data_IF_978714824386
#
_entry.id   IF_978714824386
#
_cell.length_a   1.000
_cell.length_b   1.000
_cell.length_c   1.000
_cell.angle_alpha   90.00
_cell.angle_beta   90.00
_cell.angle_gamma   90.00
#
_symmetry.space_group_name_H-M   'P 1'
#
loop_
_entity.id
_entity.type
_entity.pdbx_description
1 polymer ?
#
# COMPACT_ATOMS: atom_id res chain seq x y z
N UNK A 1 -3.00 24.47 -4.61
CA UNK A 1 -1.93 23.63 -5.23
C UNK A 1 -0.66 23.79 -4.66
N UNK A 2 -0.35 22.25 -3.61
CA UNK A 2 0.91 22.74 -3.16
C UNK A 2 2.13 22.03 -3.95
N UNK A 3 2.39 21.99 -5.34
CA UNK A 3 3.11 21.18 -5.61
C UNK A 3 3.26 19.40 -6.16
N UNK A 4 1.44 19.31 -5.34
CA UNK A 4 1.82 17.34 -5.46
C UNK A 4 2.45 16.88 -7.05
N UNK A 5 3.26 16.22 -6.86
CA UNK A 5 2.98 15.24 -8.37
C UNK A 5 2.27 15.07 -9.02
N UNK A 6 1.14 15.33 -10.09
CA UNK A 6 0.19 14.55 -10.89
C UNK A 6 0.89 14.11 -12.10
N UNK A 7 0.81 12.95 -12.46
CA UNK A 7 1.78 12.67 -13.43
C UNK A 7 0.31 12.65 -14.80
N UNK A 8 -0.75 12.52 -14.51
CA UNK A 8 -2.24 12.76 -15.60
C UNK A 8 -3.30 12.79 -14.61
N UNK A 9 -4.29 13.08 -15.22
CA UNK A 9 -5.80 13.50 -14.76
C UNK A 9 -6.66 11.83 -15.55
N UNK A 10 -7.57 11.40 -15.11
CA UNK A 10 -8.38 10.24 -15.31
C UNK A 10 -9.33 11.14 -16.75
N UNK A 11 -8.78 10.95 -17.75
CA UNK A 11 -10.04 11.40 -18.96
C UNK A 11 -11.35 10.37 -19.56
N UNK A 12 -10.61 8.66 -19.14
CA UNK A 12 -11.37 7.80 -19.72
C UNK A 12 -11.06 6.57 -19.18
N UNK A 13 -12.32 5.90 -19.01
CA UNK A 13 -12.10 4.33 -18.13
C UNK A 13 -12.73 3.59 -19.19
N UNK A 14 -12.38 1.83 -18.94
CA UNK A 14 -12.92 1.32 -19.48
C UNK A 14 -12.85 -0.09 -18.84
N UNK A 15 -13.59 -0.74 -18.42
CA UNK A 15 -13.62 -2.30 -17.77
C UNK A 15 -13.96 -3.75 -18.88
N UNK A 16 -13.13 -4.59 -19.10
CA UNK A 16 -12.98 -5.41 -20.17
C UNK A 16 -13.02 -7.29 -18.87
N UNK A 17 -14.29 -7.82 -19.14
CA UNK A 17 -14.20 -9.11 -18.73
C UNK A 17 -13.10 -9.96 -19.85
N UNK A 18 -12.22 -10.42 -19.95
CA UNK A 18 -10.89 -11.35 -20.93
C UNK A 18 -11.79 -13.05 -20.41
N UNK A 19 -12.16 -13.40 -21.60
CA UNK A 19 -12.03 -15.04 -21.58
C UNK A 19 -10.24 -14.93 -22.38
N UNK A 20 -10.32 -16.44 -22.58
CA UNK A 20 -9.26 -17.13 -23.13
C UNK A 20 -8.54 -15.79 -24.57
N UNK A 21 -9.52 -15.58 -25.40
CA UNK A 21 -9.25 -15.31 -26.48
C UNK A 21 -10.00 -13.56 -27.03
N UNK A 22 -11.09 -13.33 -25.98
CA UNK A 22 -12.08 -12.09 -26.22
C UNK A 22 -11.90 -11.50 -25.18
N UNK A 23 -12.10 -9.92 -25.70
CA UNK A 23 -12.34 -9.28 -24.23
C UNK A 23 -13.49 -8.35 -24.55
N UNK A 24 -14.49 -8.36 -23.54
CA UNK A 24 -15.61 -7.96 -24.06
C UNK A 24 -15.92 -6.95 -22.73
N UNK A 25 -16.16 -5.53 -23.33
CA UNK A 25 -16.36 -4.55 -22.55
C UNK A 25 -17.94 -4.54 -21.64
N UNK A 26 -17.35 -3.89 -20.84
CA UNK A 26 -18.28 -4.26 -19.57
C UNK A 26 -18.64 -2.78 -18.75
N UNK A 27 -19.98 -2.54 -18.33
CA UNK A 27 -20.19 -1.37 -17.51
C UNK A 27 -19.43 -1.02 -16.74
N UNK A 28 -18.49 0.47 -16.16
CA UNK A 28 -17.54 0.67 -15.56
C UNK A 28 -18.67 0.42 -13.95
N UNK A 29 -18.54 -0.20 -13.05
CA UNK A 29 -18.95 -0.08 -11.83
C UNK A 29 -18.48 0.84 -10.84
N UNK A 30 -19.30 1.52 -10.32
CA UNK A 30 -19.89 2.52 -9.61
C UNK A 30 -18.33 3.16 -8.72
N UNK A 31 -17.78 2.27 -8.01
CA UNK A 31 -16.39 2.14 -7.19
C UNK A 31 -15.04 1.96 -8.58
N UNK A 32 -15.20 2.20 -9.43
CA UNK A 32 -14.50 2.56 -10.43
C UNK A 32 -13.80 3.15 -11.17
N UNK A 33 -15.11 4.18 -11.14
CA UNK A 33 -15.57 6.02 -12.05
C UNK A 33 -14.19 6.61 -10.84
N UNK A 34 -13.28 6.67 -11.91
CA UNK A 34 -12.19 8.00 -11.67
C UNK A 34 -11.90 9.22 -12.69
N UNK A 35 -12.94 9.13 -12.99
CA UNK A 35 -13.11 10.57 -14.04
C UNK A 35 -12.71 11.98 -13.55
N UNK A 36 -11.45 12.77 -13.46
CA UNK A 36 -10.96 13.81 -13.19
C UNK A 36 -9.96 13.43 -11.82
N UNK A 37 -10.19 12.58 -11.74
CA UNK A 37 -9.16 12.06 -10.33
C UNK A 37 -7.53 11.88 -11.00
N UNK A 38 -6.66 12.24 -10.13
CA UNK A 38 -5.48 12.07 -10.57
C UNK A 38 -4.46 11.15 -10.63
N UNK A 39 -3.63 10.48 -11.53
CA UNK A 39 -3.07 9.85 -11.59
C UNK A 39 -1.54 9.95 -11.00
N UNK A 40 -1.36 9.28 -10.01
CA UNK A 40 -0.17 9.79 -9.95
C UNK A 40 1.37 8.38 -9.01
N UNK A 41 2.22 8.87 -9.45
CA UNK A 41 3.83 7.96 -9.57
C UNK A 41 4.01 7.75 -7.82
N UNK A 42 3.60 6.95 -7.41
CA UNK A 42 3.65 6.55 -5.48
C UNK A 42 4.73 7.07 -4.87
N UNK A 43 6.31 6.77 -6.10
CA UNK A 43 7.84 7.10 -5.86
C UNK A 43 8.14 8.50 -6.09
N UNK A 44 7.36 9.31 -6.95
CA UNK A 44 7.79 10.88 -7.11
C UNK A 44 6.82 11.37 -6.00
N UNK A 45 5.59 10.53 -5.84
CA UNK A 45 5.24 11.59 -4.68
C UNK A 45 5.76 11.29 -2.99
N UNK A 46 6.77 10.05 -3.16
CA UNK A 46 7.07 9.91 -1.63
C UNK A 46 7.73 10.75 -1.67
N UNK A 47 8.91 10.94 -2.42
CA UNK A 47 9.62 11.94 -2.52
C UNK A 47 9.35 13.39 -2.36
N UNK A 48 7.96 13.92 -2.99
CA UNK A 48 7.77 15.11 -2.80
C UNK A 48 7.07 15.39 -0.93
N UNK A 49 6.76 14.42 -0.12
CA UNK A 49 6.02 14.20 1.01
C UNK A 49 7.80 14.24 2.05
N UNK A 50 8.38 13.93 1.17
CA UNK A 50 10.02 13.63 2.10
C UNK A 50 10.17 15.56 2.33
N UNK A 51 10.40 15.79 1.29
CA UNK A 51 11.09 17.38 1.14
C UNK A 51 9.75 18.22 1.84
N UNK A 52 8.22 17.74 1.82
CA UNK A 52 7.55 18.62 2.74
C UNK A 52 7.60 18.82 4.10
N UNK A 53 8.15 17.15 4.63
CA UNK A 53 8.40 16.57 5.97
C UNK A 53 9.82 17.76 6.41
N UNK A 54 10.72 17.81 5.40
CA UNK A 54 12.41 17.86 5.98
C UNK A 54 12.04 19.66 5.99
N UNK A 55 11.41 20.22 4.73
CA UNK A 55 10.78 21.37 4.96
C UNK A 55 10.33 22.36 6.28
N UNK A 56 9.26 20.63 7.12
CA UNK A 56 8.58 21.32 8.35
C UNK A 56 9.81 20.67 9.39
N UNK A 57 10.94 20.64 9.27
CA UNK A 57 11.98 20.50 10.22
C UNK A 57 11.41 19.02 11.20
N UNK A 58 11.08 18.41 10.58
CA UNK A 58 10.41 16.60 10.94
C UNK A 58 12.24 15.92 9.48
N UNK A 59 12.55 15.11 11.05
CA UNK A 59 13.83 14.46 10.37
C UNK A 59 13.31 13.60 9.91
N UNK A 60 13.90 12.91 8.47
CA UNK A 60 13.70 11.02 7.57
C UNK A 60 15.45 10.82 7.52
N UNK A 61 15.24 9.73 8.53
CA UNK A 61 16.35 8.54 8.54
C UNK A 61 16.30 7.74 7.17
N UNK A 62 16.50 7.63 6.02
CA UNK A 62 16.34 6.70 5.13
C UNK A 62 17.70 5.31 5.01
N UNK A 63 17.15 4.12 5.13
CA UNK A 63 18.16 3.21 5.12
C UNK A 63 18.54 2.71 6.89
N UNK A 64 17.49 3.31 7.93
CA UNK A 64 17.59 2.67 8.59
C UNK A 64 16.11 2.31 9.72
N UNK A 65 16.20 1.22 8.89
CA UNK A 65 14.95 -0.15 10.05
C UNK A 65 14.67 -0.30 11.13
N UNK A 66 13.15 -0.27 11.47
CA UNK A 66 13.32 -0.51 13.16
C UNK A 66 13.28 -2.01 12.93
N UNK A 67 14.21 -2.25 14.00
CA UNK A 67 14.36 -3.86 14.45
C UNK A 67 13.40 -4.79 15.53
N UNK A 68 13.60 -3.56 16.71
CA UNK A 68 13.27 -4.06 17.72
C UNK A 68 12.03 -2.76 18.59
N UNK A 69 11.05 -3.14 19.43
CA UNK A 69 10.47 -2.39 20.06
C UNK A 69 11.39 -1.71 21.29
N UNK A 70 11.37 -0.61 21.80
CA UNK A 70 11.79 -0.29 23.15
C UNK A 70 10.28 -0.31 23.98
N UNK A 71 10.73 -0.38 25.00
CA UNK A 71 9.21 -0.93 26.15
C UNK A 71 9.73 -0.77 27.50
N UNK A 72 8.48 0.07 28.20
CA UNK A 72 8.76 0.49 29.79
C UNK A 72 8.38 -1.21 30.35
N UNK A 73 8.96 -1.16 31.72
CA UNK A 73 8.25 -1.98 32.60
C UNK A 73 7.16 -2.43 32.57
N UNK A 74 6.28 -1.67 32.04
CA UNK A 74 4.74 -1.42 31.91
C UNK A 74 4.58 -2.10 30.34
N UNK A 75 5.48 -2.42 29.59
CA UNK A 75 4.99 -3.00 28.29
C UNK A 75 4.80 -1.87 27.29
N UNK A 76 4.46 -0.40 27.85
CA UNK A 76 4.37 0.62 26.85
C UNK A 76 5.38 0.91 25.90
N UNK A 77 4.81 1.07 24.69
CA UNK A 77 5.81 1.36 23.36
C UNK A 77 6.73 2.97 23.68
N UNK A 78 7.53 2.62 24.15
CA UNK A 78 8.77 3.97 24.15
C UNK A 78 9.46 4.22 23.49
N UNK A 79 9.50 3.50 22.45
CA UNK A 79 10.26 3.63 20.92
C UNK A 79 10.60 2.41 20.16
N UNK A 80 11.24 2.50 19.23
CA UNK A 80 12.17 2.15 18.61
C UNK A 80 13.80 1.48 17.98
N UNK A 81 14.04 0.70 18.67
CA UNK A 81 15.62 0.18 17.95
C UNK A 81 15.95 0.38 16.40
N UNK A 82 17.36 0.90 16.17
CA UNK A 82 17.29 0.33 14.30
C UNK A 82 18.03 -0.56 14.10
N UNK A 83 17.99 -1.07 13.33
CA UNK A 83 18.46 -2.75 13.12
C UNK A 83 20.45 -2.34 12.95
N UNK A 84 20.90 -3.72 13.44
CA UNK A 84 22.24 -3.81 12.84
C UNK A 84 22.83 -3.13 11.62
N UNK A 85 23.71 -3.02 11.45
CA UNK A 85 24.64 -2.74 9.83
C UNK A 85 25.76 -3.47 10.17
N UNK A 86 25.86 -3.83 8.52
CA UNK A 86 27.44 -4.26 8.40
C UNK A 86 27.72 -6.23 9.48
N UNK A 87 26.99 -6.79 9.63
CA UNK A 87 26.81 -7.98 9.73
C UNK A 87 27.39 -8.89 8.82
N UNK A 88 28.14 -9.78 9.31
CA UNK A 88 28.11 -10.83 8.06
C UNK A 88 27.09 -12.25 7.91
N UNK A 89 27.55 -12.97 7.24
CA UNK A 89 26.23 -14.08 6.96
C UNK A 89 26.14 -15.29 8.67
N UNK A 90 27.08 -15.07 9.28
CA UNK A 90 26.75 -15.78 10.31
C UNK A 90 26.48 -14.95 11.86
N UNK A 91 25.80 -13.74 11.29
CA UNK A 91 25.27 -12.58 12.16
C UNK A 91 26.26 -12.02 13.27
N UNK A 92 27.34 -11.94 12.97
CA UNK A 92 28.65 -11.60 13.72
C UNK A 92 28.82 -10.13 13.29
N UNK A 93 29.72 -9.06 14.04
CA UNK A 93 29.75 -7.97 13.40
C UNK A 93 31.09 -8.61 12.33
N UNK A 94 30.95 -7.58 11.22
CA UNK A 94 31.88 -7.47 10.28
C UNK A 94 32.62 -6.34 10.38
N UNK A 95 33.51 -6.02 8.64
CA UNK A 95 34.60 -5.33 8.87
C UNK A 95 33.67 -3.46 9.30
N UNK A 96 32.74 -3.29 8.43
CA UNK A 96 31.97 -1.99 8.62
C UNK A 96 30.52 -2.13 9.30
N UNK A 97 30.62 -2.66 10.49
CA UNK A 97 29.73 -2.83 11.72
C UNK A 97 29.13 -1.75 12.17
N UNK A 98 28.10 -1.27 12.11
CA UNK A 98 27.39 -0.13 12.79
C UNK A 98 26.59 -0.72 13.78
N UNK A 99 26.33 -0.39 15.12
CA UNK A 99 25.11 -0.70 15.92
C UNK A 99 23.79 0.04 15.49
N UNK A 100 22.90 -0.67 15.41
CA UNK A 100 21.78 0.22 15.70
C UNK A 100 21.35 1.02 16.99
N UNK A 101 20.61 2.32 16.09
CA UNK A 101 20.50 3.09 17.67
C UNK A 101 19.40 2.99 18.15
N UNK A 102 19.35 3.19 19.57
CA UNK A 102 17.84 3.23 20.29
C UNK A 102 17.18 4.62 20.09
N UNK A 103 15.92 4.38 19.39
CA UNK A 103 15.06 6.00 19.34
C UNK A 103 14.19 6.13 19.98
N UNK A 104 14.10 6.99 21.35
CA UNK A 104 13.26 6.98 22.26
C UNK A 104 11.96 8.07 21.82
N UNK A 105 10.37 7.42 22.13
CA UNK A 105 9.35 8.24 21.37
C UNK A 105 8.61 8.31 22.92
N UNK A 106 7.40 9.42 23.11
CA UNK A 106 6.19 8.66 23.21
C UNK A 106 5.36 8.48 22.98
N UNK A 107 5.29 8.25 21.66
CA UNK A 107 4.59 7.53 20.67
C UNK A 107 4.97 7.07 19.32
N UNK A 108 4.87 5.61 19.53
CA UNK A 108 4.81 4.93 17.87
C UNK A 108 4.24 5.09 16.88
N UNK A 109 4.14 5.54 15.66
CA UNK A 109 3.27 5.39 14.52
C UNK A 109 3.86 4.22 13.49
N UNK A 110 3.32 3.46 13.80
CA UNK A 110 3.49 2.09 12.26
C UNK A 110 3.13 2.38 11.34
N UNK A 111 3.91 2.72 9.77
CA UNK A 111 3.67 3.01 8.71
C UNK A 111 4.05 1.91 7.88
N UNK A 112 4.56 0.68 8.41
CA UNK A 112 5.63 -0.35 7.97
C UNK A 112 4.96 -0.50 6.05
N UNK A 113 3.41 -0.34 5.92
CA UNK A 113 2.86 -1.09 4.93
C UNK A 113 2.58 -2.54 5.26
N UNK A 114 1.88 -3.46 3.69
CA UNK A 114 1.21 -4.41 4.61
C UNK A 114 2.18 -5.34 5.16
N UNK A 115 3.29 -5.85 5.60
CA UNK A 115 3.73 -6.64 5.78
C UNK A 115 5.16 -6.21 6.80
N UNK A 116 4.38 -4.87 7.56
CA UNK A 116 5.66 -4.85 7.86
C UNK A 116 6.19 -5.43 9.12
N UNK A 117 7.39 -5.29 9.91
CA UNK A 117 8.08 -6.49 10.87
C UNK A 117 7.52 -6.25 12.16
N UNK A 118 7.45 -4.95 13.14
CA UNK A 118 7.23 -4.69 14.21
C UNK A 118 5.53 -4.75 14.23
N UNK A 119 4.97 -3.83 13.06
CA UNK A 119 3.42 -4.23 12.61
C UNK A 119 2.91 -5.62 13.31
N UNK A 120 3.80 -6.77 12.61
CA UNK A 120 3.18 -8.15 12.66
C UNK A 120 3.35 -8.68 14.40
N UNK A 121 4.76 -8.58 14.68
CA UNK A 121 5.18 -8.66 16.05
C UNK A 121 3.97 -8.29 17.53
N UNK A 122 3.83 -6.60 16.48
CA UNK A 122 2.76 -6.29 17.91
C UNK A 122 1.25 -6.59 17.87
N UNK A 123 1.13 -7.03 16.57
CA UNK A 123 -0.51 -7.42 16.64
C UNK A 123 -0.53 -9.06 16.71
N UNK A 124 0.50 -9.65 16.97
CA UNK A 124 0.63 -10.92 17.21
C UNK A 124 1.03 -11.37 18.86
N UNK A 125 1.42 -10.33 19.36
CA UNK A 125 2.12 -10.17 20.96
C UNK A 125 0.56 -9.86 21.74
N UNK A 126 0.27 -8.53 20.78
CA UNK A 126 -1.20 -8.11 21.78
C UNK A 126 -2.35 -8.11 21.29
N UNK A 127 -2.65 -9.67 20.65
CA UNK A 127 -3.88 -9.89 19.84
C UNK A 127 -4.76 -8.77 19.42
N UNK A 128 -3.62 -8.04 18.32
CA UNK A 128 -4.73 -7.54 18.06
C UNK A 128 -5.45 -7.35 16.77
N UNK A 129 -5.52 -8.62 16.26
CA UNK A 129 -5.94 -9.06 14.86
C UNK A 129 -7.70 -8.68 14.59
N UNK A 130 -7.85 -8.01 13.68
CA UNK A 130 -9.30 -8.08 13.40
C UNK A 130 -10.69 -9.51 13.59
N UNK A 131 -11.53 -8.87 13.46
CA UNK A 131 -12.69 -9.92 13.45
C UNK A 131 -12.74 -11.28 12.50
N UNK A 132 -12.01 -10.76 11.18
CA UNK A 132 -12.09 -12.08 9.77
C UNK A 132 -10.13 -12.09 9.82
N UNK A 133 -9.78 -12.74 9.52
CA UNK A 133 -8.61 -13.24 8.81
C UNK A 133 -8.47 -12.76 7.92
N UNK A 134 -7.34 -11.94 8.05
CA UNK A 134 -6.45 -11.21 7.12
C UNK A 134 -6.17 -11.78 5.40
N UNK A 135 -6.71 -11.59 4.22
CA UNK A 135 -6.82 -12.09 2.90
C UNK A 135 -5.69 -11.02 2.43
N UNK A 136 -4.43 -11.68 1.55
CA UNK A 136 -3.54 -10.92 0.86
C UNK A 136 -3.73 -11.16 -0.68
N UNK A 137 -3.11 -10.19 -1.25
CA UNK A 137 -3.21 -10.37 -3.10
C UNK A 137 -1.61 -9.77 -3.37
N UNK A 138 -1.14 -10.51 -3.98
CA UNK A 138 0.10 -10.20 -4.99
C UNK A 138 0.41 -9.41 -6.23
N UNK A 139 0.24 -8.26 -5.72
CA UNK A 139 0.31 -7.49 -7.32
C UNK A 139 1.82 -7.19 -7.93
N UNK A 140 1.84 -7.57 -9.26
CA UNK A 140 3.20 -7.52 -9.81
C UNK A 140 2.85 -6.22 -10.91
N UNK A 141 3.78 -5.45 -10.89
CA UNK A 141 3.80 -3.94 -11.65
C UNK A 141 4.67 -4.03 -12.47
N UNK A 142 4.59 -3.40 -13.72
CA UNK A 142 5.47 -2.79 -14.46
C UNK A 142 5.21 -1.60 -15.48
N UNK A 143 6.70 -0.83 -15.13
CA UNK A 143 6.44 0.41 -15.76
C UNK A 143 6.77 0.36 -17.76
N UNK A 144 5.88 0.68 -18.11
CA UNK A 144 6.13 0.40 -19.82
C UNK A 144 6.48 1.77 -20.60
N UNK A 145 7.74 1.89 -21.13
CA UNK A 145 7.70 2.62 -22.55
C UNK A 145 6.83 2.84 -23.65
N UNK A 146 5.42 2.97 -24.09
CA UNK A 146 5.13 2.79 -25.20
C UNK A 146 5.18 3.54 -26.69
N UNK A 147 5.06 3.12 -27.60
CA UNK A 147 5.35 4.03 -28.71
C UNK A 147 4.26 5.32 -29.00
N UNK A 148 4.24 6.19 -29.58
CA UNK A 148 3.57 7.10 -29.71
C UNK A 148 1.81 6.94 -29.87
N UNK A 149 0.69 7.68 -28.83
CA UNK A 149 -0.25 6.81 -29.38
C UNK A 149 -0.97 5.77 -29.34
N UNK A 150 -0.37 5.09 -28.42
CA UNK A 150 -0.45 3.41 -28.55
C UNK A 150 -1.73 3.41 -27.23
N UNK A 151 -1.08 4.19 -26.14
CA UNK A 151 -1.64 4.38 -25.12
C UNK A 151 -1.63 5.95 -24.16
N UNK A 152 -2.74 6.63 -24.68
CA UNK A 152 -2.92 7.94 -24.24
C UNK A 152 -2.67 8.04 -22.60
N UNK A 153 -2.12 9.24 -22.17
CA UNK A 153 -2.16 9.45 -20.57
C UNK A 153 -3.21 10.39 -20.28
N UNK A 154 -3.41 9.66 -18.82
CA UNK A 154 -5.42 9.54 -18.39
C UNK A 154 -6.29 8.94 -18.77
N UNK A 155 -5.71 7.91 -19.35
CA UNK A 155 -6.67 7.02 -19.87
C UNK A 155 -6.49 5.54 -19.08
N UNK A 156 -7.49 4.54 -18.58
CA UNK A 156 -7.48 4.21 -17.36
C UNK A 156 -8.06 2.79 -17.82
N UNK A 157 -7.80 1.77 -18.05
CA UNK A 157 -7.88 -0.08 -18.35
C UNK A 157 -8.23 -1.05 -16.85
N UNK A 158 -9.44 -1.62 -16.77
CA UNK A 158 -9.05 -2.53 -15.81
C UNK A 158 -9.63 -3.69 -16.67
N UNK A 159 -9.02 -5.28 -16.13
CA UNK A 159 -9.58 -5.97 -16.73
C UNK A 159 -9.81 -7.38 -16.10
N UNK A 160 -10.76 -8.30 -15.49
CA UNK A 160 -11.21 -9.67 -14.91
C UNK A 160 -10.87 -10.59 -15.82
N UNK A 161 -10.92 -11.99 -15.49
CA UNK A 161 -11.25 -13.34 -16.14
C UNK A 161 -10.01 -13.58 -15.96
N UNK A 162 -9.86 -14.00 -17.47
CA UNK A 162 -8.49 -14.77 -17.85
C UNK A 162 -7.36 -14.14 -17.69
N UNK A 163 -6.08 -14.79 -17.12
CA UNK A 163 -6.21 -16.19 -16.89
C UNK A 163 -6.21 -17.36 -15.41
N UNK A 164 -7.31 -15.82 -14.60
CA UNK A 164 -7.68 -16.55 -13.78
C UNK A 164 -8.86 -17.49 -13.53
N UNK A 165 -9.08 -18.06 -12.58
CA UNK A 165 -10.39 -19.33 -13.37
C UNK A 165 -11.60 -18.51 -11.97
N UNK A 166 -12.91 -18.88 -12.30
CA UNK A 166 -14.23 -18.52 -11.86
C UNK A 166 -13.80 -18.44 -9.97
N UNK A 167 -13.21 -19.27 -9.44
CA UNK A 167 -12.83 -19.45 -7.74
C UNK A 167 -11.41 -18.64 -7.34
N UNK A 168 -10.76 -17.95 -8.55
CA UNK A 168 -9.74 -17.48 -8.34
C UNK A 168 -9.90 -15.27 -8.64
N UNK A 169 -9.56 -14.84 -7.22
CA UNK A 169 -10.04 -13.41 -7.19
C UNK A 169 -8.46 -12.79 -7.75
N UNK A 170 -9.05 -11.72 -8.47
CA UNK A 170 -8.01 -10.84 -8.66
C UNK A 170 -8.49 -9.77 -9.81
N UNK A 171 -7.00 -9.60 -10.51
CA UNK A 171 -7.82 -8.73 -12.05
C UNK A 171 -6.18 -8.00 -12.34
N UNK A 172 -6.30 -6.82 -13.37
CA UNK A 172 -5.38 -6.18 -13.99
C UNK A 172 -5.81 -4.74 -13.68
N UNK A 173 -4.72 -3.81 -14.08
CA UNK A 173 -4.74 -2.15 -15.07
C UNK A 173 -3.48 -1.80 -16.05
N UNK A 174 -4.15 -1.07 -16.96
CA UNK A 174 -3.37 0.35 -17.14
C UNK A 174 -3.52 0.72 -17.53
N UNK A 175 -2.97 1.70 -17.04
CA UNK A 175 -2.80 3.48 -16.47
C UNK A 175 -2.00 4.22 -17.45
N UNK A 176 -2.54 4.85 -18.58
CA UNK A 176 -1.45 5.75 -18.99
C UNK A 176 -1.03 6.63 -18.64
N UNK A 177 0.63 7.16 -18.66
CA UNK A 177 1.09 8.20 -17.81
C UNK A 177 1.47 9.26 -18.98
N UNK A 178 2.05 9.86 -18.91
CA UNK A 178 3.20 11.23 -19.60
C UNK A 178 4.11 10.75 -19.99
N UNK A 179 4.28 11.30 -21.39
CA UNK A 179 5.43 10.51 -21.75
C UNK A 179 5.40 9.06 -22.54
N UNK A 180 4.38 9.07 -23.18
CA UNK A 180 3.76 7.93 -23.80
C UNK A 180 4.20 6.66 -22.59
N UNK A 181 4.21 6.83 -21.25
CA UNK A 181 4.26 5.40 -20.41
C UNK A 181 2.68 4.92 -20.05
N UNK A 182 3.12 4.00 -19.27
CA UNK A 182 1.74 3.16 -19.33
C UNK A 182 2.40 2.31 -17.66
N UNK A 183 1.29 2.52 -16.43
CA UNK A 183 1.60 1.20 -15.77
C UNK A 183 0.85 0.47 -15.29
N UNK A 184 1.48 -0.67 -16.02
CA UNK A 184 1.27 -2.17 -16.59
C UNK A 184 0.90 -3.23 -15.20
N UNK A 185 -0.02 -3.59 -14.51
CA UNK A 185 -0.05 -4.79 -13.37
C UNK A 185 -0.98 -5.72 -13.52
N UNK A 186 -0.98 -6.60 -12.35
CA UNK A 186 -1.84 -7.45 -12.56
C UNK A 186 -1.83 -8.03 -10.83
N UNK A 187 -3.18 -8.28 -10.25
CA UNK A 187 -3.23 -8.70 -8.71
C UNK A 187 -4.02 -10.28 -8.93
N UNK A 188 -3.40 -11.34 -7.94
CA UNK A 188 -3.54 -11.97 -7.73
C UNK A 188 -3.83 -12.74 -6.39
N UNK A 189 -4.93 -13.19 -6.11
CA UNK A 189 -5.16 -13.23 -4.59
C UNK A 189 -4.32 -14.68 -4.10
N UNK A 190 -3.73 -14.51 -2.61
CA UNK A 190 -2.94 -15.53 -2.47
C UNK A 190 -3.72 -16.27 -1.25
N UNK A 191 -4.86 -16.48 -1.08
CA UNK A 191 -5.96 -17.50 -0.57
C UNK A 191 -6.65 -18.15 -1.91
N UNK A 192 -5.74 -18.14 -2.83
CA UNK A 192 -6.79 -19.40 -4.08
C UNK A 192 -6.08 -20.96 -3.62
N UNK A 193 -7.24 -22.08 -3.50
CA UNK A 193 -7.24 -23.02 -3.24
C UNK A 193 -6.23 -23.54 -4.33
N UNK A 194 -6.10 -23.13 -5.38
CA UNK A 194 -4.89 -24.21 -6.10
C UNK A 194 -3.55 -23.72 -5.56
N UNK A 195 -2.57 -24.81 -4.76
CA UNK A 195 -1.52 -24.23 -4.19
C UNK A 195 -0.59 -23.68 -5.48
N UNK A 196 -0.78 -24.13 -6.74
CA UNK A 196 0.47 -24.36 -7.49
C UNK A 196 0.30 -22.62 -8.15
N UNK A 197 -0.84 -21.81 -7.49
CA UNK A 197 -0.70 -20.38 -8.10
C UNK A 197 0.42 -19.31 -8.13
N UNK A 198 0.92 -18.97 -9.16
CA UNK A 198 1.88 -18.64 -9.22
C UNK A 198 1.53 -16.88 -9.96
N UNK A 199 1.24 -15.42 -9.24
CA UNK A 199 0.64 -14.70 -9.32
C UNK A 199 2.16 -13.88 -10.92
N UNK A 200 3.50 -14.13 -10.46
CA UNK A 200 4.02 -13.31 -11.91
C UNK A 200 3.83 -14.55 -13.05
N UNK A 201 3.46 -15.93 -13.25
CA UNK A 201 2.96 -16.88 -14.23
C UNK A 201 1.80 -16.09 -15.28
N UNK A 202 1.03 -15.40 -14.19
CA UNK A 202 -0.49 -15.16 -14.15
C UNK A 202 -0.76 -13.94 -15.15
N UNK A 203 0.84 -12.84 -14.66
CA UNK A 203 0.65 -11.60 -15.24
C UNK A 203 1.55 -11.50 -16.35
N UNK A 204 2.52 -12.63 -16.40
CA UNK A 204 2.94 -13.10 -17.75
C UNK A 204 1.78 -13.37 -18.90
N UNK A 205 1.16 -14.32 -18.69
CA UNK A 205 -0.05 -14.76 -19.15
C UNK A 205 -0.67 -13.90 -19.76
N UNK A 206 -1.15 -13.11 -18.90
CA UNK A 206 -1.94 -11.94 -19.14
C UNK A 206 -1.53 -11.29 -19.81
N UNK A 207 -0.32 -10.74 -20.15
CA UNK A 207 -0.05 -9.60 -21.37
C UNK A 207 0.09 -10.59 -22.57
N UNK A 208 0.17 -11.57 -22.17
CA UNK A 208 -0.30 -12.39 -24.06
C UNK A 208 -1.04 -12.67 -24.21
N UNK A 209 -2.20 -12.38 -23.53
CA UNK A 209 -3.97 -12.21 -24.10
C UNK A 209 -3.74 -11.02 -25.48
N UNK A 210 -4.47 -11.75 -26.24
CA UNK A 210 -4.11 -10.74 -27.99
C UNK A 210 -4.41 -9.21 -27.26
N UNK A 211 -5.63 -9.24 -26.83
CA UNK A 211 -6.40 -7.34 -26.50
C UNK A 211 -4.88 -7.11 -25.67
N UNK A 212 -4.74 -7.34 -24.88
CA UNK A 212 -3.30 -6.48 -23.89
C UNK A 212 -1.92 -6.74 -24.56
N UNK A 213 -1.70 -7.89 -25.73
CA UNK A 213 -0.62 -7.48 -26.41
C UNK A 213 0.04 -6.82 -27.02
N UNK A 214 -1.53 -6.21 -27.90
CA UNK A 214 -1.50 -5.67 -29.09
C UNK A 214 -1.40 -4.22 -28.32
N UNK A 215 -1.80 -3.87 -27.09
CA UNK A 215 -1.82 -2.30 -26.13
C UNK A 215 -0.25 -2.60 -26.02
N UNK A 216 0.49 -3.38 -26.27
CA UNK A 216 1.79 -3.54 -25.32
C UNK A 216 2.78 -3.68 -26.61
N UNK A 217 2.50 -4.02 -27.64
CA UNK A 217 3.45 -3.90 -28.93
C UNK A 217 4.23 -3.07 -29.20
N UNK A 218 5.60 -3.44 -29.12
CA UNK A 218 6.46 -2.53 -29.72
C UNK A 218 6.73 -1.62 -27.83
N UNK A 219 6.29 -1.80 -27.05
CA UNK A 219 7.10 -1.06 -25.86
C UNK A 219 7.94 -2.26 -25.32
N UNK A 220 8.58 -1.38 -24.33
CA UNK A 220 9.63 -1.74 -23.57
C UNK A 220 9.86 -1.67 -22.21
N UNK A 221 9.90 -2.34 -21.06
CA UNK A 221 10.08 -2.60 -19.68
C UNK A 221 10.93 -1.52 -19.19
N UNK A 222 10.58 -0.26 -18.46
CA UNK A 222 11.36 0.54 -18.11
C UNK A 222 11.59 0.13 -16.50
N UNK A 223 10.95 -0.71 -15.63
CA UNK A 223 10.39 -1.47 -14.37
C UNK A 223 10.09 -1.68 -14.04
N UNK A 224 10.23 -3.09 -13.14
CA UNK A 224 9.18 -4.06 -12.36
C UNK A 224 9.40 -3.83 -11.00
N UNK A 225 8.38 -4.70 -10.38
CA UNK A 225 8.10 -4.82 -9.08
C UNK A 225 6.92 -5.91 -8.79
N UNK A 226 6.87 -6.69 -7.56
CA UNK A 226 6.18 -7.60 -6.70
C UNK A 226 5.90 -6.55 -5.87
N UNK A 227 4.53 -6.66 -5.25
CA UNK A 227 4.46 -5.97 -3.43
C UNK A 227 2.81 -6.90 -3.22
N UNK A 228 3.05 -7.54 -2.22
CA UNK A 228 1.75 -7.74 -1.29
C UNK A 228 0.71 -6.33 -1.26
N UNK A 229 -0.41 -7.14 -0.99
CA UNK A 229 -2.04 -5.82 -0.88
C UNK A 229 -2.80 -6.42 0.60
N UNK A 230 -2.95 -5.68 1.19
CA UNK A 230 -3.62 -6.30 2.40
C UNK A 230 -5.37 -5.96 1.80
N UNK A 231 -6.00 -7.29 1.20
CA UNK A 231 -7.02 -7.79 0.34
C UNK A 231 -8.43 -7.79 1.45
N UNK A 232 -8.60 -8.16 3.01
CA UNK A 232 -9.37 -8.40 3.87
C UNK A 232 -10.24 -7.92 4.22
N UNK A 233 -10.26 -6.48 4.14
CA UNK A 233 -11.03 -5.44 4.19
C UNK A 233 -11.74 -4.98 5.23
N UNK A 234 -12.48 -4.12 5.63
CA UNK A 234 -12.70 -3.24 6.77
C UNK A 234 -12.91 -4.31 8.40
N UNK A 235 -13.42 -5.54 8.16
CA UNK A 235 -13.22 -6.75 9.36
C UNK A 235 -11.94 -7.25 9.51
N UNK A 236 -11.07 -6.90 8.72
CA UNK A 236 -9.57 -7.55 8.81
C UNK A 236 -8.85 -6.82 9.05
N UNK A 237 -9.16 -5.38 9.85
CA UNK A 237 -8.31 -4.57 10.26
C UNK A 237 -8.07 -4.88 11.78
N UNK A 238 -6.44 -5.14 12.16
CA UNK A 238 -5.96 -4.96 13.44
C UNK A 238 -6.80 -4.14 14.30
N UNK A 239 -6.94 -3.47 15.55
CA UNK A 239 -6.47 -2.69 16.15
C UNK A 239 -5.63 -2.15 16.34
N UNK A 240 -5.75 -0.55 15.71
CA UNK A 240 -5.09 0.48 15.35
C UNK A 240 -4.20 1.03 16.73
N UNK A 241 -4.61 0.86 17.68
CA UNK A 241 -3.58 2.09 19.00
C UNK A 241 -3.67 0.76 20.00
N UNK A 242 -2.27 1.34 20.69
CA UNK A 242 -2.52 0.91 21.92
C UNK A 242 -1.48 1.74 23.19
N UNK A 243 -0.99 1.36 23.90
CA UNK A 243 -0.02 2.22 25.16
C UNK A 243 1.31 2.22 24.05
N UNK A 244 1.75 3.82 23.52
CA UNK A 244 2.07 4.48 23.01
C UNK A 244 2.87 3.80 21.91
N UNK A 245 1.64 3.11 21.07
CA UNK A 245 1.41 3.33 19.34
C UNK A 245 0.17 3.45 18.69
N UNK A 246 0.38 3.73 17.32
CA UNK A 246 -0.94 3.80 17.01
C UNK A 246 -0.56 2.90 15.38
N UNK A 247 -1.14 2.40 14.30
CA UNK A 247 -0.97 1.91 13.44
C UNK A 247 -1.56 2.60 12.20
N UNK A 248 -1.10 2.82 11.16
CA UNK A 248 -1.94 3.67 9.93
C UNK A 248 -1.60 2.65 8.32
N UNK A 249 -2.21 3.57 7.51
CA UNK A 249 -2.03 2.94 6.11
C UNK A 249 -2.21 1.22 5.73
N UNK A 250 -1.42 0.80 5.24
CA UNK A 250 -1.69 -0.26 4.81
C UNK A 250 -1.24 -1.75 5.99
N UNK A 251 -0.47 -1.04 6.93
CA UNK A 251 0.20 -1.66 8.05
C UNK A 251 -1.51 -2.11 8.95
N UNK A 252 -2.10 -1.47 8.76
CA UNK A 252 -4.23 -0.97 9.71
C UNK A 252 -4.90 -1.60 9.03
N UNK A 253 -4.19 -2.47 7.62
CA UNK A 253 -5.23 -3.06 6.56
C UNK A 253 -6.19 -1.99 6.02
N UNK A 254 -5.81 -0.88 5.72
CA UNK A 254 -6.66 0.06 5.09
C UNK A 254 -6.74 0.49 3.55
N UNK A 255 -6.43 -0.46 3.10
CA UNK A 255 -6.83 -0.51 1.14
C UNK A 255 -8.22 -0.69 1.06
N UNK A 256 -8.46 0.78 0.48
CA UNK A 256 -9.87 0.42 0.00
C UNK A 256 -10.13 -0.87 -1.57
N UNK A 257 -10.30 -2.43 -1.22
CA UNK A 257 -10.10 -2.89 -1.78
C UNK A 257 -11.34 -2.81 -3.41
N UNK A 258 -12.50 -2.38 -3.08
CA UNK A 258 -13.44 -2.51 -4.01
C UNK A 258 -13.17 -1.14 -4.71
N UNK A 259 -12.23 -0.23 -4.97
CA UNK A 259 -12.17 0.97 -5.19
C UNK A 259 -10.76 0.91 -5.86
N UNK A 260 -9.83 -0.34 -5.39
CA UNK A 260 -8.86 -1.38 -6.09
C UNK A 260 -7.41 0.56 -5.55
N UNK A 261 -7.69 1.16 -4.28
CA UNK A 261 -7.10 2.26 -4.13
C UNK A 261 -6.74 2.38 -2.42
N UNK A 262 -5.24 2.38 -2.54
CA UNK A 262 -4.86 2.28 -0.71
C UNK A 262 -4.44 3.66 -0.45
N UNK A 263 -3.64 4.52 -1.36
CA UNK A 263 -2.90 5.90 -1.18
C UNK A 263 -4.11 6.89 -0.69
N UNK A 264 -5.08 7.45 -1.17
CA UNK A 264 -5.85 7.83 -0.31
C UNK A 264 -6.49 7.62 0.97
N UNK A 265 -6.50 6.39 1.39
CA UNK A 265 -7.04 5.95 2.77
C UNK A 265 -5.43 6.05 3.95
N UNK A 266 -4.44 5.38 3.20
CA UNK A 266 -3.17 5.55 4.11
C UNK A 266 -2.80 7.10 4.48
N UNK A 267 -2.75 7.90 3.66
CA UNK A 267 -2.68 9.35 3.83
C UNK A 267 -3.96 10.02 4.66
N UNK A 268 -5.68 9.37 5.17
CA UNK A 268 -6.66 10.00 5.47
C UNK A 268 -5.77 9.30 7.23
N UNK A 269 -5.59 8.17 7.49
CA UNK A 269 -5.23 7.27 8.34
C UNK A 269 -4.17 7.77 8.79
N UNK A 270 -3.28 8.70 8.37
CA UNK A 270 -1.90 9.26 8.48
C UNK A 270 -2.48 10.95 9.03
N UNK A 271 -3.14 11.25 8.55
CA UNK A 271 -4.16 12.49 8.76
C UNK A 271 -4.84 12.51 10.77
N UNK A 272 -5.57 11.27 10.84
CA UNK A 272 -6.43 10.79 11.90
C UNK A 272 -5.20 10.65 13.12
N UNK A 273 -4.06 9.94 12.54
CA UNK A 273 -3.20 9.90 13.88
C UNK A 273 -3.06 11.16 14.22
N UNK A 274 -2.16 11.90 13.14
CA UNK A 274 -1.75 13.29 13.64
C UNK A 274 -2.46 13.84 14.54
N UNK A 275 -4.08 14.14 14.13
CA UNK A 275 -5.30 14.93 15.08
C UNK A 275 -4.67 14.24 16.45
N UNK A 276 -5.27 13.12 16.67
CA UNK A 276 -5.10 12.21 18.03
C UNK A 276 -3.27 12.37 18.81
N UNK A 277 -2.60 12.35 17.88
CA UNK A 277 -1.47 12.54 18.65
C UNK A 277 -1.42 14.02 19.06
N UNK A 278 -2.02 15.29 18.44
CA UNK A 278 -2.07 16.51 19.19
C UNK A 278 -2.39 16.30 19.90
N UNK A 279 -3.70 15.78 20.47
CA UNK A 279 -4.65 15.31 21.38
C UNK A 279 -3.90 14.64 22.85
N UNK A 280 -3.70 13.63 22.61
CA UNK A 280 -2.74 13.15 22.97
C UNK A 280 -1.35 14.27 23.69
N UNK A 281 -1.32 14.68 22.78
CA UNK A 281 0.15 16.26 23.30
C UNK A 281 -0.42 17.18 24.06
N UNK A 282 -1.42 17.20 23.82
CA UNK A 282 -2.20 18.72 25.47
C UNK A 282 -2.64 17.90 26.50
N UNK A 283 -2.55 16.53 26.66
CA UNK A 283 -3.24 15.75 27.83
C UNK A 283 -2.00 15.18 28.47
N UNK A 284 -0.83 15.23 27.82
CA UNK A 284 0.65 14.79 28.02
C UNK A 284 0.81 13.03 28.54
N UNK A 285 -0.59 12.17 27.74
CA UNK A 285 -1.34 11.22 28.31
C UNK A 285 -0.70 10.46 26.67
N UNK A 286 0.08 9.14 26.57
CA UNK A 286 -0.28 8.69 25.03
C UNK A 286 -0.68 6.69 26.03
N UNK A 287 -1.23 7.01 26.85
CA UNK A 287 -1.78 5.78 27.49
C UNK A 287 -2.98 4.95 25.74
N UNK A 288 -3.49 3.77 25.67
CA UNK A 288 -3.97 3.10 25.16
C UNK A 288 -5.41 3.52 25.50
N UNK A 289 -6.42 4.08 26.15
CA UNK A 289 -7.24 4.93 26.76
C UNK A 289 -7.36 5.96 25.71
N UNK A 290 -6.67 7.33 25.72
CA UNK A 290 -6.39 8.45 25.25
C UNK A 290 -6.22 8.19 24.07
N UNK A 291 -5.44 6.92 23.05
CA UNK A 291 -4.81 7.10 21.71
C UNK A 291 -6.32 6.24 21.16
N UNK A 292 -7.14 5.51 21.66
CA UNK A 292 -8.57 5.22 21.22
C UNK A 292 -9.06 5.85 20.71
N UNK A 293 -9.61 7.35 20.82
CA UNK A 293 -9.86 8.05 20.07
C UNK A 293 -9.58 8.45 18.57
N UNK A 294 -8.41 7.69 17.87
CA UNK A 294 -8.22 7.22 16.63
C UNK A 294 -9.04 6.63 15.82
N UNK A 295 -10.08 5.49 16.28
CA UNK A 295 -10.88 5.03 16.05
C UNK A 295 -12.26 5.71 15.92
N UNK A 296 -12.75 5.98 17.16
CA UNK A 296 -13.43 6.99 16.75
C UNK A 296 -13.96 8.47 16.20
N UNK A 297 -12.17 8.69 15.65
CA UNK A 297 -12.29 9.77 14.67
C UNK A 297 -12.37 8.58 13.14
N UNK A 298 -11.28 7.81 13.10
CA UNK A 298 -11.63 6.67 11.89
C UNK A 298 -12.88 6.66 11.51
N UNK A 299 -14.32 6.25 12.76
CA UNK A 299 -15.53 6.05 12.19
C UNK A 299 -16.48 6.88 12.13
N UNK A 300 -15.87 7.89 12.37
CA UNK A 300 -16.61 9.22 11.70
C UNK A 300 -16.31 9.45 10.11
N UNK A 301 -15.28 9.39 9.73
CA UNK A 301 -14.47 9.70 8.82
C UNK A 301 -15.35 8.70 7.65
N UNK A 302 -14.97 9.75 6.42
CA UNK A 302 -15.74 9.33 5.09
C UNK A 302 -14.85 7.55 4.64
N UNK A 303 -13.75 7.25 5.62
CA UNK A 303 -12.97 5.84 5.50
C UNK A 303 -13.98 4.72 5.74
N UNK A 304 -14.46 4.91 7.03
CA UNK A 304 -15.36 4.17 7.23
C UNK A 304 -16.83 3.66 6.30
N UNK A 305 -17.41 4.73 5.90
CA UNK A 305 -18.00 4.62 4.82
C UNK A 305 -17.64 3.72 3.72
N UNK A 306 -16.18 4.32 3.07
CA UNK A 306 -15.57 3.44 1.83
C UNK A 306 -15.62 1.45 2.23
N UNK A 307 -15.10 1.83 3.25
CA UNK A 307 -14.16 0.32 3.57
C UNK A 307 -15.25 -0.76 4.30
N UNK A 308 -16.55 0.08 4.96
CA UNK A 308 -17.32 -1.01 5.36
C UNK A 308 -18.54 -1.28 4.51
#
# INVERSE_FOLDING_TARGET
>A
DKGVPVDAWVETEQVRHLSETKATRIPVPPMLKNHGFPIVNLSDMVCWLKDQCEQAEVMVFEGFPGSEFLRTEDRHIAGVRTMDKGLNADGEPGPNFEPGANIHARCTVLGEGVRGSLTKQLIEEQQLEGRNPQIYGSGCKELWQLPAGQFSAGRVLHTSGWPLSSTEYGGSWIYGLSGNRASVGFVTALDAKQPWTDPWENFQRWKEHPFIAKILEGGEILKAGVKCLPEGGYWSRPRPWGDGFLIIGDSGSNLNVSRLKGIHSAMKTGLIAAETLLEALRKDDFSGDTLSIYEQRFEKSWLKDELY
#
